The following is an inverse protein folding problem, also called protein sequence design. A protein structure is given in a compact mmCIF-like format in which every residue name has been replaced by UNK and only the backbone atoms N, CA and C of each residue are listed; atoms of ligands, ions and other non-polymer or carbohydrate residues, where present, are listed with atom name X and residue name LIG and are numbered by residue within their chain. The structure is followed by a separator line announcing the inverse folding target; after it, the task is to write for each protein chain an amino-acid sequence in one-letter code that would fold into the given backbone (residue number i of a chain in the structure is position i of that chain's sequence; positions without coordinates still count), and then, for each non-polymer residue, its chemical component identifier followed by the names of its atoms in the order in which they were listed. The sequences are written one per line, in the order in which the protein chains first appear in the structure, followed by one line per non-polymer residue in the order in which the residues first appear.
data_IF_853479052050
#
_entry.id   IF_853479052050
#
_cell.length_a   1.000
_cell.length_b   1.000
_cell.length_c   1.000
_cell.angle_alpha   90.00
_cell.angle_beta   90.00
_cell.angle_gamma   90.00
#
_symmetry.space_group_name_H-M   'P 1'
#
loop_
_entity.id
_entity.type
_entity.pdbx_description
1 polymer ?
#
# COMPACT_ATOMS: atom_id res chain seq x y z
N UNK A 1 0.09 12.76 22.56
CA UNK A 1 0.96 12.75 21.00
C UNK A 1 1.00 10.79 20.86
N UNK A 2 0.38 10.36 20.02
CA UNK A 2 0.63 9.31 19.73
C UNK A 2 1.68 8.82 19.29
N UNK A 3 2.06 7.44 19.28
CA UNK A 3 3.75 7.10 19.10
C UNK A 3 3.73 7.15 17.34
N UNK A 4 4.82 7.07 16.79
CA UNK A 4 5.18 6.81 15.21
C UNK A 4 4.74 5.85 15.08
N UNK A 5 5.04 4.49 15.71
CA UNK A 5 4.09 3.36 15.05
C UNK A 5 3.16 3.04 15.48
N UNK A 6 2.25 3.93 16.47
CA UNK A 6 0.63 3.80 16.22
C UNK A 6 0.18 5.10 15.21
N UNK A 7 0.54 5.58 14.82
CA UNK A 7 0.20 6.32 13.51
C UNK A 7 0.48 5.73 12.40
N UNK A 8 1.16 4.78 12.00
CA UNK A 8 1.72 4.15 10.74
C UNK A 8 0.79 2.78 10.80
N UNK A 9 0.41 2.23 12.00
CA UNK A 9 -0.49 1.29 11.75
C UNK A 9 -2.31 1.84 11.33
N UNK A 10 -2.40 2.54 12.21
CA UNK A 10 -3.61 3.47 11.89
C UNK A 10 -3.76 3.59 10.48
N UNK A 11 -2.81 4.23 9.81
CA UNK A 11 -2.67 4.69 8.48
C UNK A 11 -2.67 3.31 7.67
N UNK A 12 -1.86 2.24 8.21
CA UNK A 12 -1.99 0.99 7.20
C UNK A 12 -3.33 0.26 7.08
N UNK A 13 -4.14 0.51 8.23
CA UNK A 13 -5.55 -0.01 8.16
C UNK A 13 -6.24 0.43 7.72
N UNK A 14 -6.63 2.11 7.74
CA UNK A 14 -7.56 3.11 7.01
C UNK A 14 -7.03 2.94 5.69
N UNK A 15 -5.53 2.13 5.03
CA UNK A 15 -5.42 1.97 3.87
C UNK A 15 -6.15 0.67 2.94
N UNK A 16 -6.03 -0.10 4.41
CA UNK A 16 -7.02 -1.62 3.73
C UNK A 16 -8.34 -1.35 4.12
N UNK A 17 -8.74 -0.97 4.63
CA UNK A 17 -10.01 -0.57 4.83
C UNK A 17 -10.66 0.40 3.44
N UNK A 18 -10.16 0.70 2.58
CA UNK A 18 -10.38 1.58 1.48
C UNK A 18 -10.19 0.95 0.49
N UNK A 19 -8.65 0.13 0.57
CA UNK A 19 -8.74 -0.73 -0.63
C UNK A 19 -9.84 -2.34 -0.64
N UNK A 20 -10.44 -2.64 0.70
CA UNK A 20 -11.50 -3.52 0.71
C UNK A 20 -12.60 -2.87 -0.07
N UNK A 21 -13.23 -2.11 0.78
CA UNK A 21 -13.98 -0.90 -0.44
C UNK A 21 -14.39 -1.07 -1.92
N UNK A 22 -12.98 -1.00 -2.19
CA UNK A 22 -12.91 -1.10 -3.60
C UNK A 22 -12.64 -2.03 -4.14
N UNK A 23 -12.76 -3.66 -3.32
CA UNK A 23 -12.51 -4.62 -3.61
C UNK A 23 -11.56 -4.69 -4.22
N UNK A 24 -10.55 -4.36 -3.74
CA UNK A 24 -9.05 -4.67 -3.72
C UNK A 24 -8.50 -5.48 -2.78
N UNK A 25 -7.98 -6.86 -2.85
CA UNK A 25 -7.24 -7.63 -1.28
C UNK A 25 -5.87 -7.05 -1.36
N UNK A 26 -5.84 -7.02 -0.03
CA UNK A 26 -4.63 -6.75 0.69
C UNK A 26 -3.77 -7.98 1.53
N UNK A 27 -2.70 -8.45 0.65
CA UNK A 27 -2.15 -9.93 1.30
C UNK A 27 -0.46 -9.91 1.73
N UNK A 28 -0.71 -9.90 3.25
CA UNK A 28 0.91 -9.53 3.81
C UNK A 28 1.39 -11.32 4.05
N UNK A 29 2.39 -11.34 3.14
CA UNK A 29 3.35 -12.39 3.34
C UNK A 29 4.43 -12.41 4.21
N UNK A 30 4.70 -13.70 4.38
CA UNK A 30 6.36 -13.67 5.42
C UNK A 30 7.24 -14.15 4.84
N UNK A 31 8.20 -13.79 3.91
CA UNK A 31 8.79 -13.68 2.85
C UNK A 31 10.22 -13.73 3.35
N UNK A 32 11.29 -13.57 2.06
CA UNK A 32 12.68 -13.02 2.02
C UNK A 32 12.16 -11.52 2.08
N UNK A 33 12.90 -10.85 2.98
CA UNK A 33 13.17 -9.37 3.23
C UNK A 33 13.42 -8.88 2.06
N UNK A 34 14.29 -8.77 0.96
CA UNK A 34 14.40 -8.53 -0.08
C UNK A 34 13.48 -8.67 -1.40
N UNK A 35 12.45 -9.48 -1.28
CA UNK A 35 11.21 -8.99 -1.65
C UNK A 35 10.05 -8.48 -1.54
N UNK A 36 9.87 -7.23 -2.90
CA UNK A 36 9.49 -6.14 -2.86
C UNK A 36 7.96 -6.17 -3.04
N UNK A 37 7.35 -5.24 -2.50
CA UNK A 37 5.91 -5.32 -2.57
C UNK A 37 5.25 -5.17 -3.96
N UNK A 38 3.98 -5.90 -4.40
CA UNK A 38 3.81 -6.08 -5.98
C UNK A 38 2.55 -5.76 -5.98
N UNK A 39 2.23 -5.16 -6.94
CA UNK A 39 0.36 -5.05 -7.26
C UNK A 39 -0.30 -5.69 -8.60
N UNK A 40 -0.92 -6.75 -8.42
CA UNK A 40 -1.83 -7.59 -9.34
C UNK A 40 -2.82 -6.54 -9.94
N UNK A 41 -3.00 -5.64 -10.68
CA UNK A 41 -4.10 -5.46 -11.45
C UNK A 41 -4.93 -5.97 -12.15
N UNK A 42 -5.17 -7.27 -12.36
CA UNK A 42 -5.74 -8.06 -13.09
C UNK A 42 -6.60 -9.09 -11.71
N UNK A 43 -6.23 -9.38 -10.82
CA UNK A 43 -6.45 -9.80 -9.67
C UNK A 43 -7.36 -8.95 -8.44
N UNK A 44 -6.69 -7.65 -9.01
CA UNK A 44 -6.98 -7.03 -7.67
C UNK A 44 -6.75 -6.86 -6.40
N UNK A 45 -5.62 -7.46 -6.76
CA UNK A 45 -4.43 -7.79 -5.33
C UNK A 45 -3.28 -6.70 -5.03
N UNK A 46 -3.07 -6.61 -3.89
CA UNK A 46 -1.87 -6.01 -3.60
C UNK A 46 -0.93 -7.00 -2.71
N UNK A 47 0.08 -7.52 -2.62
CA UNK A 47 0.65 -8.13 -2.44
C UNK A 47 2.35 -7.58 -1.01
N UNK A 48 1.80 -7.26 0.41
CA UNK A 48 2.73 -6.54 0.92
C UNK A 48 3.43 -7.76 1.19
N UNK A 49 4.82 -7.74 2.22
CA UNK A 49 5.90 -8.52 2.59
C UNK A 49 6.11 -7.87 4.26
N UNK A 50 6.06 -8.32 5.10
CA UNK A 50 5.87 -8.28 6.56
C UNK A 50 7.31 -8.27 6.82
N UNK A 51 8.23 -8.83 6.69
CA UNK A 51 9.74 -8.59 6.49
C UNK A 51 10.09 -7.81 5.92
N UNK A 52 9.93 -6.93 5.15
CA UNK A 52 10.06 -6.05 3.41
C UNK A 52 11.46 -5.53 4.66
N UNK A 53 12.48 -5.30 3.77
CA UNK A 53 14.01 -4.49 4.53
C UNK A 53 13.29 -2.90 4.74
N UNK A 54 12.41 -2.32 3.98
CA UNK A 54 12.42 -1.11 4.10
C UNK A 54 11.06 -0.76 4.49
N UNK A 55 10.59 -1.02 5.71
CA UNK A 55 9.46 -1.24 7.10
C UNK A 55 8.36 -0.06 6.86
N UNK A 56 9.33 1.18 6.65
CA UNK A 56 9.15 2.36 7.22
C UNK A 56 8.49 2.82 5.53
N UNK A 57 8.23 2.38 4.31
CA UNK A 57 7.96 2.70 2.90
C UNK A 57 6.63 1.88 3.15
N UNK A 58 5.74 0.96 4.39
CA UNK A 58 4.86 -0.08 4.13
C UNK A 58 3.35 0.88 3.94
N UNK A 59 3.46 1.94 4.18
CA UNK A 59 1.99 2.61 4.09
C UNK A 59 2.07 3.07 2.77
N UNK A 60 3.15 3.65 2.09
CA UNK A 60 3.95 3.94 0.70
C UNK A 60 3.65 3.08 -0.54
N UNK A 61 4.15 1.54 -0.25
CA UNK A 61 3.97 0.95 -0.78
C UNK A 61 3.03 0.20 -0.78
N UNK A 62 1.56 0.43 0.29
CA UNK A 62 0.47 -0.22 -0.15
C UNK A 62 -0.36 0.94 -0.53
N UNK A 63 -0.42 2.29 -0.52
CA UNK A 63 -1.11 3.27 -1.01
C UNK A 63 -0.45 3.39 -2.56
N UNK A 64 0.49 3.39 -3.20
CA UNK A 64 0.54 3.31 -4.45
C UNK A 64 0.20 1.76 -5.23
N UNK A 65 0.64 0.71 -4.56
CA UNK A 65 -0.37 -0.54 -4.56
C UNK A 65 -1.77 -0.44 -4.81
N UNK A 66 -2.43 0.09 -4.22
CA UNK A 66 -4.20 0.46 -4.11
C UNK A 66 -3.79 1.04 -5.63
N UNK A 67 -3.12 2.26 -5.76
CA UNK A 67 -3.85 3.41 -6.79
C UNK A 67 -3.05 2.49 -8.22
N UNK A 68 -1.99 1.54 -8.17
CA UNK A 68 -1.77 1.54 -9.54
C UNK A 68 -2.82 0.31 -10.22
N UNK A 69 -3.78 -0.06 -8.79
CA UNK A 69 -4.66 -1.16 -9.50
C UNK A 69 -6.53 -0.42 -10.03
N UNK A 70 -5.88 0.77 -9.06
CA UNK A 70 -7.30 1.49 -9.72
C UNK A 70 -7.16 2.61 -11.00
N UNK A 71 -5.53 2.67 -11.35
CA UNK A 71 -5.22 3.64 -12.42
C UNK A 71 -4.15 2.56 -12.82
N UNK A 72 -4.71 1.93 -13.77
CA UNK A 72 -3.84 0.83 -14.75
C UNK A 72 -2.97 0.88 -15.36
N UNK A 73 -3.23 2.58 -16.14
CA UNK A 73 -2.44 3.13 -17.30
C UNK A 73 -1.69 4.07 -17.27
N UNK A 74 -1.79 4.43 -15.81
CA UNK A 74 -1.09 5.94 -15.19
C UNK A 74 0.47 5.83 -15.23
N UNK A 75 1.05 7.02 -15.07
CA UNK A 75 2.43 7.04 -15.47
C UNK A 75 2.94 6.67 -14.21
N UNK A 76 3.84 6.43 -13.57
CA UNK A 76 4.47 6.23 -12.06
C UNK A 76 4.71 7.80 -11.71
N UNK A 77 4.73 9.00 -12.20
CA UNK A 77 4.69 10.06 -11.77
C UNK A 77 3.16 10.37 -11.01
N UNK A 78 2.72 9.94 -11.77
CA UNK A 78 1.04 9.88 -11.58
C UNK A 78 0.34 9.14 -10.39
N UNK A 79 0.65 7.82 -10.41
CA UNK A 79 1.07 6.59 -9.10
C UNK A 79 1.65 7.33 -8.18
N UNK A 80 2.51 8.10 -8.24
CA UNK A 80 3.34 8.71 -6.89
C UNK A 80 2.66 9.60 -5.97
N UNK A 81 1.91 10.70 -7.19
CA UNK A 81 1.20 11.69 -6.69
C UNK A 81 -0.43 11.24 -6.03
N UNK A 82 -0.95 10.36 -6.51
CA UNK A 82 -1.96 9.41 -6.28
C UNK A 82 -1.77 8.94 -4.48
N UNK A 83 -0.93 7.81 -4.66
CA UNK A 83 -0.30 7.17 -3.39
C UNK A 83 -0.14 8.26 -1.87
N UNK A 84 0.32 9.54 -2.23
CA UNK A 84 0.84 10.72 -1.50
C UNK A 84 -0.51 11.71 -1.24
N UNK A 85 -1.30 11.72 -2.51
CA UNK A 85 -2.70 12.39 -2.21
C UNK A 85 -3.76 11.60 -0.95
N UNK A 86 -3.80 10.03 -0.93
CA UNK A 86 -4.22 8.70 -0.42
C UNK A 86 -3.71 9.05 0.83
N UNK A 87 -2.08 9.06 1.30
CA UNK A 87 -1.88 9.07 2.38
C UNK A 87 -2.40 10.13 3.47
N UNK A 88 -1.98 11.25 2.51
CA UNK A 88 -2.81 12.65 3.05
C UNK A 88 -4.14 12.79 3.34
N UNK A 89 -4.90 12.09 2.96
CA UNK A 89 -6.15 11.82 3.37
C UNK A 89 -6.49 11.15 4.52
N UNK A 90 -5.55 10.56 5.47
CA UNK A 90 -5.59 9.57 6.45
C UNK A 90 -4.55 9.91 7.67
#
# INVERSE_FOLDING_TARGET
MMNQNESEKTLIQNLEEFATERGIDCVWLDTDPQYIPVSCPNDRVVFLNRNWMYRDKNSFALAYGIEAIIHRNSSVDDLNKYAQKLINEF
#
